data_IF_554234849135
#
_entry.id   IF_554234849135
#
_cell.length_a   1.000
_cell.length_b   1.000
_cell.length_c   1.000
_cell.angle_alpha   90.00
_cell.angle_beta   90.00
_cell.angle_gamma   90.00
#
_symmetry.space_group_name_H-M   'P 1'
#
loop_
_entity.id
_entity.type
_entity.pdbx_description
1 polymer ?
#
# COMPACT_ATOMS: atom_id res chain seq x y z
N UNK A 1 19.50 3.76 3.63
CA UNK A 1 18.65 2.53 2.93
C UNK A 1 19.35 2.31 1.53
N UNK A 2 19.28 1.44 0.82
CA UNK A 2 20.13 0.56 -0.12
C UNK A 2 19.60 1.89 -1.21
N UNK A 3 20.56 2.08 -1.84
CA UNK A 3 20.32 3.20 -3.68
C UNK A 3 19.96 1.76 -4.68
N UNK A 4 19.97 0.52 -4.18
CA UNK A 4 19.56 -0.64 -4.99
C UNK A 4 19.15 -1.83 -5.05
N UNK A 5 17.93 -1.36 -4.33
CA UNK A 5 16.76 -2.16 -3.93
C UNK A 5 16.54 -2.88 -5.11
N UNK A 6 16.52 -4.19 -5.44
CA UNK A 6 16.16 -5.11 -6.72
C UNK A 6 14.75 -5.03 -6.79
N UNK A 7 13.78 -5.15 -7.84
CA UNK A 7 12.50 -5.89 -8.38
C UNK A 7 12.30 -6.80 -7.16
N UNK A 8 13.34 -7.93 -7.40
CA UNK A 8 12.97 -9.25 -6.82
C UNK A 8 12.80 -8.78 -5.04
N UNK A 9 13.59 -8.11 -4.09
CA UNK A 9 13.60 -7.46 -3.02
C UNK A 9 12.33 -7.07 -2.55
N UNK A 10 12.15 -5.44 -3.33
CA UNK A 10 10.67 -5.31 -3.34
C UNK A 10 9.78 -6.41 -3.17
N UNK A 11 9.45 -6.83 -4.16
CA UNK A 11 8.57 -8.10 -4.13
C UNK A 11 8.62 -9.15 -2.69
N UNK A 12 10.28 -9.31 -2.29
CA UNK A 12 9.89 -10.28 -0.77
C UNK A 12 9.52 -8.97 0.04
N UNK A 13 9.81 -7.86 -0.11
CA UNK A 13 9.25 -7.09 1.24
C UNK A 13 7.30 -6.96 1.14
N UNK A 14 6.91 -7.12 0.11
CA UNK A 14 5.67 -6.88 -0.24
C UNK A 14 4.98 -8.19 -0.12
N UNK A 15 5.21 -9.60 -0.14
CA UNK A 15 5.32 -10.71 0.12
C UNK A 15 5.42 -11.11 1.95
N UNK A 16 6.06 -10.18 2.26
CA UNK A 16 6.34 -10.55 3.90
C UNK A 16 5.50 -9.73 4.71
N UNK A 17 4.89 -8.31 4.38
CA UNK A 17 4.16 -7.73 4.67
C UNK A 17 2.57 -8.08 4.84
N UNK A 18 2.37 -8.92 3.43
CA UNK A 18 0.48 -9.12 3.04
C UNK A 18 0.73 -10.72 4.21
N UNK A 19 1.80 -11.27 3.93
CA UNK A 19 1.79 -13.14 5.15
C UNK A 19 1.85 -12.57 6.42
N UNK A 20 2.26 -11.34 6.92
CA UNK A 20 2.32 -11.00 8.69
C UNK A 20 0.98 -10.26 8.89
N UNK A 21 0.07 -9.60 7.82
CA UNK A 21 -1.24 -9.42 8.15
C UNK A 21 -2.48 -10.17 7.66
N UNK A 22 -1.63 -11.53 7.61
CA UNK A 22 -2.65 -12.76 7.44
C UNK A 22 -3.02 -13.25 6.04
N UNK A 23 -2.35 -12.79 5.32
CA UNK A 23 -2.88 -12.80 3.40
C UNK A 23 -1.60 -13.96 3.38
N UNK A 24 -1.74 -15.36 2.99
CA UNK A 24 -0.81 -15.88 2.07
C UNK A 24 -0.56 -15.65 0.76
N UNK A 25 0.46 -14.93 0.31
CA UNK A 25 0.98 -14.20 -0.65
C UNK A 25 2.32 -15.18 -1.22
N UNK A 26 2.59 -14.94 -2.32
CA UNK A 26 4.08 -15.74 -2.85
C UNK A 26 4.66 -14.91 -3.90
N UNK A 27 5.64 -14.90 -4.29
CA UNK A 27 6.14 -13.99 -5.53
C UNK A 27 5.28 -13.98 -6.33
N UNK A 28 4.99 -15.40 -6.79
CA UNK A 28 3.72 -15.20 -7.92
C UNK A 28 2.66 -14.78 -8.37
N UNK A 29 1.96 -14.36 -7.20
CA UNK A 29 1.15 -13.27 -6.78
C UNK A 29 1.22 -12.49 -7.22
N UNK A 30 3.00 -11.59 -7.28
CA UNK A 30 2.74 -9.75 -7.75
C UNK A 30 3.47 -10.09 -9.08
N UNK A 31 2.68 -9.63 -9.76
CA UNK A 31 3.17 -9.15 -11.27
C UNK A 31 4.46 -8.30 -11.36
N UNK A 32 4.20 -7.04 -10.25
CA UNK A 32 5.40 -6.09 -10.46
C UNK A 32 5.18 -5.30 -9.61
N UNK A 33 6.12 -4.85 -8.60
CA UNK A 33 6.64 -4.29 -7.53
C UNK A 33 7.83 -3.37 -7.83
N UNK A 34 7.39 -1.87 -7.13
CA UNK A 34 8.73 -0.84 -7.15
C UNK A 34 8.32 0.04 -6.39
N UNK A 35 9.03 0.92 -6.03
CA UNK A 35 9.38 1.98 -5.05
C UNK A 35 8.65 3.01 -5.80
N UNK A 36 8.27 4.23 -6.10
CA UNK A 36 7.92 5.46 -6.58
C UNK A 36 8.77 5.92 -6.72
N UNK A 37 9.47 6.97 -7.73
CA UNK A 37 10.80 7.79 -7.87
C UNK A 37 11.03 9.07 -7.14
N UNK A 38 9.14 9.52 -7.25
CA UNK A 38 9.14 10.79 -7.27
C UNK A 38 8.52 11.33 -5.82
N UNK A 39 8.77 10.11 -4.78
CA UNK A 39 8.04 10.46 -3.57
C UNK A 39 8.47 11.41 -2.68
N UNK A 40 8.47 12.22 -2.07
CA UNK A 40 9.18 13.62 -1.22
C UNK A 40 9.01 12.67 0.25
N UNK A 41 8.11 12.32 0.83
CA UNK A 41 8.65 11.57 2.28
C UNK A 41 9.38 9.98 1.90
N UNK A 42 10.26 10.09 2.72
CA UNK A 42 10.60 8.76 3.06
C UNK A 42 9.94 8.03 4.13
N UNK A 43 9.82 6.75 3.99
CA UNK A 43 10.29 5.70 2.96
C UNK A 43 9.53 6.11 1.74
N UNK A 44 10.13 5.55 0.73
CA UNK A 44 9.24 5.85 -1.06
C UNK A 44 8.26 4.85 -0.32
N UNK A 45 7.16 5.16 -1.03
CA UNK A 45 6.17 4.28 -1.50
C UNK A 45 6.08 2.88 -2.33
N UNK A 46 5.90 1.93 -1.89
CA UNK A 46 5.76 0.72 -3.29
C UNK A 46 4.28 0.70 -3.26
N UNK A 47 4.58 0.58 -4.90
CA UNK A 47 3.28 0.35 -5.81
C UNK A 47 3.52 -1.24 -6.26
N UNK A 48 2.12 -2.08 -5.68
CA UNK A 48 2.33 -3.64 -5.85
C UNK A 48 1.03 -4.03 -6.92
N UNK A 49 1.49 -4.54 -7.84
CA UNK A 49 0.46 -5.09 -8.98
C UNK A 49 0.34 -6.54 -8.53
N UNK A 50 -0.87 -6.86 -8.28
CA UNK A 50 -1.13 -8.25 -7.83
C UNK A 50 -1.88 -8.96 -9.16
N UNK A 51 -1.46 -10.33 -9.04
CA UNK A 51 -1.91 -11.00 -10.53
C UNK A 51 -3.30 -11.60 -10.61
N UNK A 52 -3.59 -11.82 -9.48
CA UNK A 52 -5.70 -11.98 -9.19
C UNK A 52 -5.96 -11.40 -8.14
N UNK A 53 -7.19 -10.72 -8.37
CA UNK A 53 -7.86 -9.31 -8.02
C UNK A 53 -8.41 -10.55 -6.63
N UNK A 54 -8.97 -11.45 -6.45
CA UNK A 54 -9.45 -11.73 -5.07
C UNK A 54 -7.78 -11.77 -3.91
N UNK A 55 -6.84 -12.02 -4.08
CA UNK A 55 -5.88 -11.60 -3.18
C UNK A 55 -5.47 -9.77 -3.09
N UNK A 56 -5.84 -8.64 -3.90
CA UNK A 56 -6.26 -7.46 -3.70
C UNK A 56 -7.25 -7.11 -2.75
N UNK A 57 -8.38 -8.12 -2.88
CA UNK A 57 -9.54 -7.86 -2.17
C UNK A 57 -9.63 -8.27 -0.76
N UNK A 58 -8.99 -9.24 -0.13
CA UNK A 58 -8.70 -10.12 0.66
C UNK A 58 -7.55 -8.96 1.37
N UNK A 59 -6.68 -8.67 0.88
CA UNK A 59 -5.44 -7.73 1.04
C UNK A 59 -6.36 -6.01 1.98
N UNK A 60 -7.11 -5.72 0.98
CA UNK A 60 -7.73 -4.52 1.10
C UNK A 60 -8.58 -4.93 2.30
N UNK A 61 -9.29 -5.71 2.98
CA UNK A 61 -10.46 -5.88 4.04
C UNK A 61 -9.69 -6.38 4.77
N UNK A 62 -8.36 -6.71 4.90
CA UNK A 62 -7.61 -6.96 6.58
C UNK A 62 -6.28 -5.80 6.37
N UNK A 63 -6.13 -4.34 5.62
CA UNK A 63 -5.24 -4.26 5.66
C UNK A 63 -5.27 -3.08 7.10
N UNK A 64 -5.96 -3.20 7.85
CA UNK A 64 -6.09 -2.37 9.32
C UNK A 64 -5.04 -2.87 10.24
N UNK A 65 -4.87 -4.31 10.07
CA UNK A 65 -4.16 -5.50 10.93
C UNK A 65 -2.72 -4.39 10.57
N UNK A 66 -2.22 -3.87 9.55
CA UNK A 66 -0.76 -3.36 9.49
C UNK A 66 -0.48 -2.75 9.87
N UNK A 67 -1.10 -1.67 11.36
CA UNK A 67 -1.05 -0.99 12.27
C UNK A 67 -0.44 -1.88 13.45
N UNK A 68 -0.94 -3.10 13.46
CA UNK A 68 -0.67 -4.10 14.90
C UNK A 68 0.34 -5.19 14.61
N UNK A 69 0.92 -4.50 13.51
CA UNK A 69 2.28 -5.28 13.35
C UNK A 69 3.44 -4.55 13.82
N UNK A 70 4.10 -6.01 14.67
CA UNK A 70 5.78 -5.51 15.01
C UNK A 70 7.14 -5.41 13.98
N UNK A 71 7.76 -4.82 14.27
CA UNK A 71 8.70 -4.93 13.47
C UNK A 71 9.99 -6.12 14.35
N UNK A 72 9.59 -7.25 13.86
CA UNK A 72 10.35 -8.29 14.07
C UNK A 72 11.03 -8.46 12.84
N UNK A 73 12.43 -9.20 13.19
CA UNK A 73 13.65 -9.02 12.31
C UNK A 73 13.44 -9.51 10.72
N UNK A 74 11.94 -9.73 9.92
CA UNK A 74 12.08 -10.14 9.00
C UNK A 74 12.13 -9.21 8.13
N UNK A 75 13.05 -7.86 7.95
CA UNK A 75 13.58 -7.39 7.00
C UNK A 75 12.35 -6.14 6.71
N UNK A 76 10.86 -5.76 7.51
CA UNK A 76 10.85 -4.35 7.75
C UNK A 76 11.14 -3.50 8.32
N UNK A 77 10.47 -2.52 7.98
CA UNK A 77 11.35 -0.93 8.56
C UNK A 77 10.72 -1.08 10.04
N UNK A 78 11.56 -0.23 10.55
CA UNK A 78 11.27 -0.46 12.40
C UNK A 78 9.87 -0.10 12.71
N UNK A 79 10.11 -0.42 14.08
CA UNK A 79 8.72 -0.88 14.67
C UNK A 79 7.97 0.91 14.52
N UNK A 80 8.54 1.96 14.82
CA UNK A 80 7.98 3.24 14.34
C UNK A 80 7.26 3.69 13.12
N UNK A 81 7.48 2.82 12.12
CA UNK A 81 7.22 3.25 10.94
C UNK A 81 6.72 2.15 10.40
N UNK A 82 6.34 1.19 11.26
CA UNK A 82 5.22 0.55 10.88
C UNK A 82 3.90 1.10 11.10
N UNK A 83 4.27 1.68 12.63
CA UNK A 83 3.24 2.31 13.42
C UNK A 83 2.42 3.06 12.18
N UNK A 84 2.81 3.72 11.38
CA UNK A 84 2.60 4.99 9.89
C UNK A 84 1.67 4.19 9.34
N UNK A 85 2.37 2.85 8.75
CA UNK A 85 2.04 2.50 7.60
C UNK A 85 0.73 2.42 7.15
N UNK A 86 0.63 2.44 5.52
CA UNK A 86 -0.61 2.66 5.62
C UNK A 86 -1.06 1.62 4.01
N UNK A 87 -1.63 0.91 3.68
CA UNK A 87 -1.95 -0.14 2.67
C UNK A 87 -3.33 0.94 2.21
N UNK A 88 -3.21 0.91 0.75
CA UNK A 88 -4.18 1.97 -0.26
C UNK A 88 -4.35 1.40 -1.46
N UNK A 89 -5.52 1.86 -2.02
CA UNK A 89 -5.94 1.65 -3.33
C UNK A 89 -5.13 2.55 -3.95
N UNK A 90 -4.79 1.62 -5.34
CA UNK A 90 -4.05 2.30 -6.57
C UNK A 90 -4.98 3.17 -7.41
N UNK A 91 -5.22 4.44 -6.58
CA UNK A 91 -6.54 4.81 -8.11
C UNK A 91 -6.00 5.45 -8.96
N UNK A 92 -6.16 5.82 -10.51
CA UNK A 92 -6.49 6.06 -11.69
C UNK A 92 -6.12 7.49 -11.37
N UNK A 93 -5.44 8.43 -12.30
CA UNK A 93 -5.25 9.77 -12.43
C UNK A 93 -6.86 10.58 -12.27
N UNK A 94 -7.63 9.67 -12.97
CA UNK A 94 -9.00 10.23 -13.25
C UNK A 94 -10.03 10.28 -12.14
N UNK A 95 -9.87 8.83 -11.18
CA UNK A 95 -10.64 8.80 -10.19
C UNK A 95 -10.39 9.75 -9.11
N UNK A 96 -8.99 9.65 -9.13
CA UNK A 96 -8.18 11.06 -7.88
C UNK A 96 -8.56 12.28 -8.10
N UNK A 97 -8.67 12.66 -9.37
CA UNK A 97 -9.56 13.88 -9.74
C UNK A 97 -10.95 14.20 -9.54
N UNK A 98 -11.42 12.92 -9.65
CA UNK A 98 -13.04 13.06 -9.61
C UNK A 98 -13.32 13.13 -7.76
N UNK A 99 -11.94 12.21 -7.24
CA UNK A 99 -12.36 12.69 -5.44
C UNK A 99 -12.21 13.80 -4.81
N UNK A 100 -11.09 14.32 -5.95
CA UNK A 100 -11.13 15.81 -5.37
C UNK A 100 -11.70 16.75 -5.12
N UNK A 101 -12.24 16.87 -7.06
CA UNK A 101 -13.22 17.56 -7.53
C UNK A 101 -14.46 17.58 -5.62
N UNK A 102 -14.76 16.42 -5.94
CA UNK A 102 -16.05 15.73 -4.86
C UNK A 102 -15.83 16.42 -3.51
N UNK A 103 -14.64 16.15 -3.01
CA UNK A 103 -14.19 16.77 -1.73
C UNK A 103 -14.47 18.38 -1.72
N UNK A 104 -13.86 18.97 -2.75
CA UNK A 104 -14.60 20.33 -2.56
C UNK A 104 -15.29 20.62 -3.21
N UNK A 105 -15.98 20.23 -4.03
CA UNK A 105 -18.08 20.22 -3.91
C UNK A 105 -18.47 19.96 -2.63
N UNK A 106 -18.19 19.28 -1.81
CA UNK A 106 -18.65 18.96 -0.72
C UNK A 106 -18.29 19.81 0.58
N UNK A 107 -17.34 20.26 0.35
CA UNK A 107 -16.62 21.60 1.26
C UNK A 107 -17.51 23.15 1.18
N UNK A 108 -17.69 23.19 -0.36
CA UNK A 108 -18.38 24.39 -0.17
C UNK A 108 -19.81 24.40 -0.31
N UNK A 109 -20.29 22.89 -0.20
CA UNK A 109 -22.04 22.84 -0.44
C UNK A 109 -22.31 22.27 0.89
N UNK A 110 -21.65 22.02 1.76
CA UNK A 110 -21.77 21.32 3.30
C UNK A 110 -22.63 20.28 3.15
N UNK A 111 -22.62 19.37 2.13
CA UNK A 111 -23.72 18.28 1.62
C UNK A 111 -22.83 16.67 1.77
N UNK A 112 -23.50 15.74 2.07
CA UNK A 112 -22.69 14.71 2.34
C UNK A 112 -23.19 13.74 1.20
N UNK A 113 -22.39 13.43 0.74
CA UNK A 113 -21.90 12.26 -0.16
C UNK A 113 -22.19 10.49 0.45
N UNK A 114 -23.18 9.63 0.03
CA UNK A 114 -23.01 8.24 0.13
C UNK A 114 -21.86 7.95 -0.33
N UNK A 115 -20.99 7.00 0.49
CA UNK A 115 -19.21 6.25 -0.32
C UNK A 115 -19.53 4.79 -0.25
#
# INVERSE_FOLDING_TARGET
MNQNESATETTNISCNLFNQIGVKVNKSDIDIAHHVRNAKPEPKPIICKLVRRLTKEHIMTVRKNVSELKASDNGLPTDSALRHALILDHLTLQVQYCLVKQRKFKLVMNISFAG
#
